data_IF_073054868428
#
_entry.id   IF_073054868428
#
_cell.length_a   1.000
_cell.length_b   1.000
_cell.length_c   1.000
_cell.angle_alpha   90.00
_cell.angle_beta   90.00
_cell.angle_gamma   90.00
#
_symmetry.space_group_name_H-M   'P 1'
#
loop_
_entity.id
_entity.type
_entity.pdbx_description
1 polymer ?
#
# COMPACT_ATOMS: atom_id res chain seq x y z
N UNK A 1 25.42 27.65 3.12
CA UNK A 1 24.92 26.18 2.64
C UNK A 1 24.57 24.83 3.68
N UNK A 2 23.58 24.74 4.36
CA UNK A 2 23.77 23.53 5.19
C UNK A 2 22.33 22.78 4.28
N UNK A 3 22.83 21.74 3.28
CA UNK A 3 21.33 21.14 3.08
C UNK A 3 22.25 19.59 3.07
N UNK A 4 23.01 19.18 3.52
CA UNK A 4 23.67 18.18 4.34
C UNK A 4 22.62 17.22 5.44
N UNK A 5 22.81 18.60 6.46
CA UNK A 5 22.20 17.69 7.47
C UNK A 5 20.90 17.29 7.59
N UNK A 6 19.91 18.35 7.08
CA UNK A 6 18.37 17.84 6.60
C UNK A 6 18.18 16.73 5.76
N UNK A 7 19.04 16.59 4.93
CA UNK A 7 18.74 14.69 3.90
C UNK A 7 18.90 14.10 5.30
N UNK A 8 20.06 13.70 6.03
CA UNK A 8 20.52 12.70 6.70
C UNK A 8 19.67 12.72 7.91
N UNK A 9 18.85 13.44 8.64
CA UNK A 9 17.89 13.06 9.25
C UNK A 9 16.62 12.90 8.79
N UNK A 10 16.29 13.25 7.47
CA UNK A 10 15.31 12.19 6.71
C UNK A 10 15.49 11.23 6.44
N UNK A 11 16.65 10.63 5.91
CA UNK A 11 16.86 9.40 6.13
C UNK A 11 17.14 8.61 7.28
N UNK A 12 17.51 8.79 8.21
CA UNK A 12 16.85 8.00 9.75
C UNK A 12 15.82 8.25 10.58
N UNK A 13 14.88 8.94 10.43
CA UNK A 13 13.45 9.29 10.35
C UNK A 13 12.72 8.03 9.49
N UNK A 14 13.11 7.94 7.91
CA UNK A 14 12.19 7.54 7.22
C UNK A 14 12.79 5.73 7.80
N UNK A 15 13.97 5.77 7.60
CA UNK A 15 14.53 4.27 8.63
C UNK A 15 13.95 3.07 9.07
N UNK A 16 14.24 4.26 10.39
CA UNK A 16 13.32 3.88 11.53
C UNK A 16 11.76 3.49 11.47
N UNK A 17 11.17 4.68 10.92
CA UNK A 17 9.26 4.43 10.97
C UNK A 17 9.54 2.80 9.70
N UNK A 18 9.94 3.04 8.39
CA UNK A 18 9.90 2.20 7.74
C UNK A 18 10.42 0.45 8.08
N UNK A 19 11.32 0.26 9.41
CA UNK A 19 11.60 -0.78 9.85
C UNK A 19 10.34 -0.96 10.54
N UNK A 20 9.78 -0.01 11.55
CA UNK A 20 8.51 -0.38 12.28
C UNK A 20 7.68 -0.96 12.19
N UNK A 21 7.34 -0.41 10.45
CA UNK A 21 5.82 -0.15 9.65
C UNK A 21 6.30 -1.98 8.56
N UNK A 22 7.24 -1.89 8.71
CA UNK A 22 7.44 -3.49 7.49
C UNK A 22 6.76 -4.63 7.98
N UNK A 23 7.49 -4.96 9.80
CA UNK A 23 6.82 -5.74 10.27
C UNK A 23 5.63 -5.53 10.72
N UNK A 24 5.00 -4.39 11.45
CA UNK A 24 3.71 -4.54 11.73
C UNK A 24 2.87 -4.99 10.50
N UNK A 25 2.81 -4.19 9.19
CA UNK A 25 2.65 -5.00 7.93
C UNK A 25 2.44 -5.79 7.37
N UNK A 26 3.97 -6.35 7.44
CA UNK A 26 3.77 -7.57 7.28
C UNK A 26 2.86 -9.23 8.24
N UNK A 27 3.12 -8.64 9.46
CA UNK A 27 2.46 -9.49 10.15
C UNK A 27 0.84 -9.31 9.77
N UNK A 28 0.02 -8.18 9.61
CA UNK A 28 -0.54 -7.32 9.63
C UNK A 28 -1.61 -8.37 8.47
N UNK A 29 -0.33 -8.30 6.88
CA UNK A 29 -0.75 -8.43 5.64
C UNK A 29 -1.31 -10.04 5.48
N UNK A 30 -0.14 -10.60 6.51
CA UNK A 30 0.00 -12.02 6.41
C UNK A 30 -1.80 -12.84 6.96
N UNK A 31 -1.68 -11.90 8.09
CA UNK A 31 -3.39 -12.54 8.81
C UNK A 31 -4.47 -12.00 7.84
N UNK A 32 -4.16 -10.91 7.12
CA UNK A 32 -5.51 -10.31 6.28
C UNK A 32 -5.57 -11.31 5.14
N UNK A 33 -4.47 -12.05 4.32
CA UNK A 33 -3.94 -12.51 3.30
C UNK A 33 -4.38 -13.84 3.94
N UNK A 34 -4.48 -14.56 4.92
CA UNK A 34 -4.43 -16.15 5.09
C UNK A 34 -5.97 -15.89 5.47
N UNK A 35 -6.68 -15.16 6.12
CA UNK A 35 -7.99 -14.99 6.25
C UNK A 35 -8.99 -14.68 4.87
N UNK A 36 -8.35 -14.03 3.74
CA UNK A 36 -8.80 -14.01 2.73
C UNK A 36 -9.02 -15.05 1.78
N UNK A 37 -7.51 -15.89 2.09
CA UNK A 37 -7.89 -17.22 1.44
C UNK A 37 -8.79 -18.33 1.64
N UNK A 38 -8.84 -18.01 3.47
CA UNK A 38 -10.11 -19.17 3.54
C UNK A 38 -11.71 -19.05 3.17
N UNK A 39 -11.70 -17.42 3.38
CA UNK A 39 -13.53 -16.71 2.68
C UNK A 39 -13.33 -17.25 1.31
N UNK A 40 -12.06 -17.44 0.18
CA UNK A 40 -12.41 -18.13 -0.90
C UNK A 40 -12.36 -19.35 -0.97
N UNK A 41 -11.25 -20.45 -0.09
CA UNK A 41 -11.45 -21.73 -0.23
C UNK A 41 -13.18 -22.06 0.12
N UNK A 42 -13.59 -21.05 1.32
CA UNK A 42 -15.06 -21.31 1.09
C UNK A 42 -15.82 -21.05 0.17
N UNK A 43 -16.06 -20.23 -0.72
CA UNK A 43 -17.07 -20.19 -2.10
C UNK A 43 -16.57 -21.02 -2.97
N UNK A 44 -16.70 -22.22 -3.11
CA UNK A 44 -16.65 -23.49 -3.47
C UNK A 44 -17.88 -23.68 -4.79
N UNK A 45 -18.24 -22.75 -5.23
CA UNK A 45 -19.86 -22.80 -5.48
C UNK A 45 -19.84 -21.82 -7.03
N UNK A 46 -18.79 -20.75 -7.45
CA UNK A 46 -19.37 -20.28 -8.85
C UNK A 46 -18.21 -19.50 -9.22
N UNK A 47 -17.92 -19.97 -10.25
CA UNK A 47 -16.67 -18.85 -10.99
C UNK A 47 -17.10 -17.71 -10.78
N UNK A 48 -18.25 -17.20 -11.36
CA UNK A 48 -18.90 -16.01 -11.73
C UNK A 48 -18.24 -14.88 -10.39
N UNK A 49 -18.99 -15.33 -8.96
CA UNK A 49 -18.60 -14.93 -7.87
C UNK A 49 -17.27 -14.72 -7.50
N UNK A 50 -16.08 -15.36 -8.04
CA UNK A 50 -14.47 -15.35 -7.90
C UNK A 50 -14.81 -14.29 -9.00
N UNK A 51 -14.50 -14.27 -10.30
CA UNK A 51 -14.73 -12.83 -11.28
C UNK A 51 -15.04 -11.44 -10.67
N UNK A 52 -16.47 -11.71 -10.41
CA UNK A 52 -16.61 -10.13 -9.78
C UNK A 52 -15.87 -9.71 -8.40
N UNK A 53 -15.51 -10.83 -7.83
CA UNK A 53 -14.59 -10.46 -6.52
C UNK A 53 -12.78 -9.58 -6.93
N UNK A 54 -12.62 -10.91 -8.31
CA UNK A 54 -10.85 -10.09 -8.79
C UNK A 54 -11.42 -8.99 -9.52
N UNK A 55 -12.69 -8.82 -9.99
CA UNK A 55 -12.68 -7.36 -10.86
C UNK A 55 -13.20 -6.16 -9.58
N UNK A 56 -13.52 -6.12 -8.90
CA UNK A 56 -13.56 -5.38 -7.09
C UNK A 56 -12.15 -5.04 -7.23
N UNK A 57 -11.12 -6.32 -6.82
CA UNK A 57 -9.87 -6.11 -6.13
C UNK A 57 -9.00 -5.03 -7.48
N UNK A 58 -8.90 -5.60 -8.55
CA UNK A 58 -8.52 -4.91 -9.65
C UNK A 58 -8.93 -3.12 -9.59
N UNK A 59 -10.27 -2.93 -9.35
CA UNK A 59 -10.48 -1.45 -9.32
C UNK A 59 -10.05 -0.77 -8.02
N UNK A 60 -9.44 -1.62 -7.29
CA UNK A 60 -9.31 -1.23 -5.60
C UNK A 60 -7.83 -0.98 -5.54
N UNK A 61 -6.91 -1.98 -6.37
CA UNK A 61 -5.91 -1.62 -7.05
C UNK A 61 -5.46 -0.70 -7.82
N UNK A 62 -6.26 0.00 -8.69
CA UNK A 62 -6.20 1.00 -9.88
C UNK A 62 -6.23 2.28 -8.69
N UNK A 63 -7.22 2.54 -7.76
CA UNK A 63 -7.88 3.39 -6.93
C UNK A 63 -6.36 3.90 -6.12
N UNK A 64 -6.07 3.08 -5.75
CA UNK A 64 -4.77 2.97 -4.23
C UNK A 64 -3.44 3.62 -4.74
N UNK A 65 -3.35 2.83 -6.54
CA UNK A 65 -2.16 3.61 -7.26
C UNK A 65 -2.41 5.27 -7.86
N UNK A 66 -3.81 5.31 -8.06
CA UNK A 66 -4.12 7.00 -8.36
C UNK A 66 -3.79 7.76 -7.07
N UNK A 67 -4.13 7.16 -5.69
CA UNK A 67 -4.15 7.51 -4.75
C UNK A 67 -2.78 7.98 -4.45
N UNK A 68 -1.78 7.03 -4.75
CA UNK A 68 -0.22 7.13 -4.40
C UNK A 68 0.62 8.11 -5.11
N UNK A 69 -0.21 8.23 -6.43
CA UNK A 69 0.26 9.34 -7.65
C UNK A 69 -0.14 10.94 -7.17
N UNK A 70 -1.65 10.81 -6.35
CA UNK A 70 -1.73 12.40 -6.04
C UNK A 70 -1.04 12.45 -4.88
N UNK A 71 -0.88 11.98 -4.00
CA UNK A 71 -0.25 11.95 -2.44
C UNK A 71 1.51 12.57 -3.32
N UNK A 72 2.17 11.42 -3.78
CA UNK A 72 3.54 11.86 -4.69
C UNK A 72 3.70 13.41 -5.41
N UNK A 73 2.24 13.70 -6.25
CA UNK A 73 2.09 15.26 -6.47
C UNK A 73 2.18 16.38 -5.31
N UNK A 74 1.32 15.88 -4.72
CA UNK A 74 1.24 16.93 -3.69
C UNK A 74 2.51 16.89 -2.74
N UNK A 75 3.23 15.85 -2.60
CA UNK A 75 4.63 16.15 -1.64
C UNK A 75 5.33 16.86 -2.76
N UNK A 76 5.36 16.78 -3.96
CA UNK A 76 6.11 17.33 -4.79
C UNK A 76 5.98 18.77 -5.12
N UNK A 77 5.22 19.32 -4.86
CA UNK A 77 4.54 20.55 -4.50
C UNK A 77 4.89 21.31 -2.95
N UNK A 78 4.95 20.58 -2.03
CA UNK A 78 5.14 20.88 -0.72
C UNK A 78 6.59 21.20 -0.14
N UNK A 79 7.26 20.54 -1.03
CA UNK A 79 9.14 20.42 -1.10
C UNK A 79 9.58 21.76 -1.91
N UNK A 80 8.43 22.16 -2.78
CA UNK A 80 9.36 23.36 -3.37
C UNK A 80 9.04 24.39 -2.76
N UNK A 81 7.99 24.65 -1.93
CA UNK A 81 7.21 25.99 -1.07
C UNK A 81 7.86 25.65 0.59
N UNK A 82 8.54 26.61 0.74
CA UNK A 82 9.09 26.97 2.20
C UNK A 82 8.85 25.87 3.48
N UNK A 83 9.48 25.89 4.33
CA UNK A 83 9.74 26.18 5.70
C UNK A 83 8.53 25.83 6.54
N UNK A 84 7.08 25.97 6.33
CA UNK A 84 5.68 25.30 7.00
C UNK A 84 5.08 24.03 6.31
N UNK A 85 5.76 23.43 5.57
CA UNK A 85 5.65 21.83 4.88
C UNK A 85 5.95 20.44 5.49
N UNK A 86 6.95 20.98 5.99
CA UNK A 86 7.74 19.59 7.13
C UNK A 86 6.80 18.83 7.42
N UNK A 87 5.66 18.84 8.54
CA UNK A 87 4.58 18.19 9.28
C UNK A 87 3.84 17.42 7.90
N UNK A 88 3.56 18.19 6.86
CA UNK A 88 2.36 17.61 5.67
C UNK A 88 3.08 16.75 4.95
N UNK A 89 4.76 17.21 4.83
CA UNK A 89 5.13 15.82 3.71
C UNK A 89 5.42 15.22 4.26
N UNK A 90 5.50 14.80 6.24
CA UNK A 90 5.94 13.54 6.84
C UNK A 90 4.84 12.59 6.84
N UNK A 91 3.35 13.54 7.23
CA UNK A 91 1.87 12.93 6.94
C UNK A 91 1.80 12.15 5.61
N UNK A 92 2.11 12.63 4.31
CA UNK A 92 2.08 12.36 3.03
C UNK A 92 2.68 11.38 3.06
N UNK A 93 4.21 11.33 3.26
CA UNK A 93 5.00 10.41 3.04
C UNK A 93 4.40 9.08 3.86
N UNK A 94 3.61 8.98 5.40
CA UNK A 94 3.40 8.23 5.77
C UNK A 94 2.24 7.53 5.11
N UNK A 95 1.66 8.35 4.41
CA UNK A 95 0.39 7.41 4.07
C UNK A 95 0.54 7.16 2.54
N UNK A 96 1.63 7.71 2.11
CA UNK A 96 2.03 6.87 0.85
C UNK A 96 2.26 5.64 1.10
N UNK A 97 3.49 5.23 1.90
CA UNK A 97 4.09 3.91 2.43
C UNK A 97 2.98 2.90 2.80
N UNK A 98 1.67 3.63 3.15
CA UNK A 98 0.62 2.67 3.99
C UNK A 98 0.09 2.13 2.75
N UNK A 99 -0.10 3.24 1.54
CA UNK A 99 -1.03 2.88 0.37
C UNK A 99 0.10 1.68 0.09
N UNK A 100 1.30 2.02 -0.16
CA UNK A 100 2.14 0.94 -0.65
C UNK A 100 1.77 0.09 -0.70
N UNK A 101 1.66 -0.12 0.96
CA UNK A 101 1.60 -1.96 1.72
C UNK A 101 0.34 -2.41 1.22
N UNK A 102 -0.89 -1.51 1.49
CA UNK A 102 -1.98 -2.29 1.24
C UNK A 102 -2.31 -2.79 -0.31
N UNK A 103 -1.58 -1.84 -1.65
CA UNK A 103 -1.14 -2.03 -2.94
C UNK A 103 -0.68 -3.69 -2.96
N UNK A 104 0.33 -3.54 -2.28
CA UNK A 104 0.88 -5.09 -2.26
C UNK A 104 0.06 -6.25 -1.70
N UNK A 105 -0.71 -5.77 -0.59
CA UNK A 105 -1.51 -7.20 -0.26
C UNK A 105 -2.72 -6.84 -1.47
N UNK A 106 -3.23 -5.97 -1.96
CA UNK A 106 -4.20 -6.45 -3.05
C UNK A 106 -3.72 -7.14 -4.16
N UNK A 107 -2.42 -6.57 -4.44
CA UNK A 107 -1.83 -7.24 -5.43
C UNK A 107 -1.49 -8.76 -5.30
N UNK A 108 -1.32 -9.42 -3.73
CA UNK A 108 -1.35 -10.63 -3.60
C UNK A 108 -2.67 -11.50 -3.27
N UNK A 109 -3.69 -10.43 -3.19
CA UNK A 109 -5.38 -11.11 -3.30
C UNK A 109 -5.74 -11.32 -4.06
N UNK A 110 -5.18 -10.64 -5.28
CA UNK A 110 -5.54 -11.51 -6.60
C UNK A 110 -4.80 -12.17 -7.06
N UNK A 111 -3.47 -12.12 -6.99
CA UNK A 111 -2.81 -13.45 -7.30
C UNK A 111 -3.68 -14.51 -6.98
N UNK A 112 -3.93 -14.74 -5.15
CA UNK A 112 -4.35 -15.76 -5.21
C UNK A 112 -5.66 -16.09 -5.38
N UNK A 113 -6.92 -14.98 -5.93
CA UNK A 113 -7.95 -15.50 -6.58
C UNK A 113 -7.69 -16.03 -8.27
N UNK A 114 -6.51 -15.16 -8.52
CA UNK A 114 -5.81 -16.01 -10.18
C UNK A 114 -5.82 -17.56 -10.29
N UNK A 115 -4.68 -17.73 -9.15
CA UNK A 115 -4.89 -18.98 -8.83
C UNK A 115 -6.09 -19.67 -8.73
N UNK A 116 -7.12 -19.78 -7.81
CA UNK A 116 -7.99 -20.37 -7.82
C UNK A 116 -8.81 -20.62 -8.75
N UNK A 117 -9.32 -19.19 -9.49
CA UNK A 117 -10.26 -19.52 -10.69
C UNK A 117 -9.24 -20.04 -11.70
N UNK A 118 -7.96 -20.61 -11.96
CA UNK A 118 -7.18 -21.62 -12.95
C UNK A 118 -7.09 -22.60 -11.94
N UNK A 119 -7.63 -23.12 -11.28
CA UNK A 119 -7.31 -24.54 -10.29
C UNK A 119 -8.96 -24.92 -10.59
N UNK A 120 -10.06 -24.43 -10.43
CA UNK A 120 -11.69 -23.88 -10.42
C UNK A 120 -11.96 -24.74 -11.95
#
# INVERSE_FOLDING_TARGET
MPFKEKDKLHKEFHTLVDKHYERLNLDASHKKLSNYKSSISDFQGSSQTLYKEREKLVRTREHIKTDIQVYENNVGFFTSSSKKGESLLAEANRKIERLKGDLELITQKIKVIDETIEKS
#
